data_IF_342333597631
#
_entry.id   IF_342333597631
#
_cell.length_a   1.000
_cell.length_b   1.000
_cell.length_c   1.000
_cell.angle_alpha   90.00
_cell.angle_beta   90.00
_cell.angle_gamma   90.00
#
_symmetry.space_group_name_H-M   'P 1'
#
loop_
_entity.id
_entity.type
_entity.pdbx_description
1 polymer ?
#
# COMPACT_ATOMS: atom_id res chain seq x y z
N UNK A 1 -7.21 12.67 4.25
CA UNK A 1 -6.15 12.34 3.49
C UNK A 1 -5.36 11.50 4.44
N UNK A 2 -4.99 10.38 4.09
CA UNK A 2 -3.95 9.09 4.74
C UNK A 2 -2.73 9.50 3.86
N UNK A 3 -1.38 9.45 4.74
CA UNK A 3 0.03 9.31 4.73
C UNK A 3 0.51 8.31 5.02
N UNK A 4 0.37 7.38 3.95
CA UNK A 4 0.98 6.29 4.06
C UNK A 4 2.47 5.84 4.04
N UNK A 5 2.92 5.39 5.12
CA UNK A 5 4.78 5.09 5.25
C UNK A 5 5.20 3.75 4.41
N UNK A 6 6.24 4.15 3.33
CA UNK A 6 6.82 2.86 2.75
C UNK A 6 7.36 2.22 3.24
N UNK A 7 7.74 0.92 3.63
CA UNK A 7 8.88 0.56 4.03
C UNK A 7 9.74 0.41 3.06
N UNK A 8 11.31 0.97 3.49
CA UNK A 8 12.07 0.46 2.24
C UNK A 8 12.13 -0.56 1.16
N UNK A 9 12.29 -1.77 1.61
CA UNK A 9 12.14 -2.51 0.49
C UNK A 9 10.91 -2.92 -0.38
N UNK A 10 9.63 -1.92 -0.02
CA UNK A 10 8.66 -1.13 -0.90
C UNK A 10 8.63 -0.18 -1.63
N UNK A 11 9.63 0.60 -1.18
CA UNK A 11 9.67 2.03 -1.71
C UNK A 11 10.14 1.70 -3.66
N UNK A 12 11.04 0.56 -4.18
CA UNK A 12 10.90 0.51 -5.39
C UNK A 12 9.79 0.49 -6.16
N UNK A 13 8.63 0.34 -5.68
CA UNK A 13 7.39 0.08 -6.49
C UNK A 13 6.63 1.06 -5.87
N UNK A 14 6.86 2.29 -5.13
CA UNK A 14 6.35 3.55 -4.66
C UNK A 14 7.21 4.98 -5.82
N UNK A 15 7.97 4.52 -6.57
CA UNK A 15 8.79 5.49 -7.19
C UNK A 15 9.83 6.02 -6.03
N UNK A 16 10.24 5.29 -5.16
CA UNK A 16 11.40 5.40 -4.13
C UNK A 16 10.91 6.35 -3.42
N UNK A 17 9.39 6.76 -3.05
CA UNK A 17 9.19 7.36 -1.92
C UNK A 17 8.77 6.81 -0.72
N UNK A 18 9.16 7.93 -0.02
CA UNK A 18 9.25 6.90 1.20
C UNK A 18 7.62 7.25 2.00
N UNK A 19 7.07 7.78 1.71
CA UNK A 19 5.32 8.42 2.47
C UNK A 19 4.55 8.80 1.05
N UNK A 20 3.43 8.54 0.98
CA UNK A 20 2.49 8.44 -0.41
C UNK A 20 1.07 8.82 0.75
N UNK A 21 0.88 10.17 -0.32
CA UNK A 21 -0.57 10.61 0.31
C UNK A 21 -1.54 10.06 -0.58
N UNK A 22 -2.78 9.37 0.23
CA UNK A 22 -3.62 8.97 -0.21
C UNK A 22 -5.08 9.17 0.40
N UNK A 23 -6.25 9.31 -0.58
CA UNK A 23 -7.48 9.20 -0.27
C UNK A 23 -8.22 8.34 0.15
N UNK A 24 -8.92 8.16 1.19
CA UNK A 24 -9.59 7.12 1.70
C UNK A 24 -10.43 7.17 3.24
N UNK A 25 -11.18 7.14 3.40
CA UNK A 25 -12.13 7.00 5.03
C UNK A 25 -12.09 5.94 5.83
N UNK A 26 -11.16 4.74 5.25
CA UNK A 26 -10.86 3.41 5.67
C UNK A 26 -9.52 2.62 4.62
N UNK A 27 -9.00 2.26 6.09
CA UNK A 27 -7.61 1.19 5.49
C UNK A 27 -7.81 0.72 4.34
N UNK A 28 -8.74 -0.01 3.96
CA UNK A 28 -9.34 -0.59 2.73
C UNK A 28 -8.92 0.29 1.37
N UNK A 29 -9.60 1.50 1.44
CA UNK A 29 -9.95 2.16 0.71
C UNK A 29 -8.77 3.10 0.59
N UNK A 30 -7.61 3.27 1.65
CA UNK A 30 -6.41 4.04 1.36
C UNK A 30 -5.38 2.64 0.55
N UNK A 31 -5.94 1.38 0.91
CA UNK A 31 -4.94 0.52 0.01
C UNK A 31 -5.50 0.63 -1.34
N UNK A 32 -6.68 0.45 -1.69
CA UNK A 32 -7.10 0.28 -2.49
C UNK A 32 -6.82 1.60 -3.67
N UNK A 33 -6.53 3.17 -3.22
CA UNK A 33 -6.09 3.93 -3.92
C UNK A 33 -4.59 3.83 -3.95
N UNK A 34 -4.10 3.16 -2.87
CA UNK A 34 -2.56 3.03 -3.04
C UNK A 34 -2.39 2.20 -4.08
N UNK A 35 -2.89 1.09 -4.29
CA UNK A 35 -2.57 0.29 -5.61
C UNK A 35 -2.76 0.75 -6.67
N UNK A 36 -4.17 1.67 -7.05
CA UNK A 36 -4.39 2.14 -8.35
C UNK A 36 -3.73 3.12 -8.91
N UNK A 37 -2.62 3.73 -7.74
CA UNK A 37 -1.75 4.56 -8.34
C UNK A 37 0.06 3.71 -8.38
N UNK A 38 -0.19 2.79 -7.83
CA UNK A 38 1.37 1.95 -7.74
C UNK A 38 0.94 -0.02 -8.15
N UNK A 39 0.49 0.02 -9.15
CA UNK A 39 -0.03 -1.28 -9.55
C UNK A 39 1.24 -2.73 -9.00
N UNK A 40 2.58 -2.34 -9.45
CA UNK A 40 3.03 -3.48 -8.97
C UNK A 40 3.48 -3.54 -7.37
N UNK A 41 2.74 -2.81 -6.61
CA UNK A 41 2.44 -2.92 -4.96
C UNK A 41 1.75 -3.91 -4.97
N UNK A 42 0.44 -4.10 -5.28
CA UNK A 42 -0.57 -5.27 -5.62
C UNK A 42 0.34 -6.17 -4.87
N UNK A 43 1.04 -6.64 -5.92
CA UNK A 43 1.54 -7.96 -5.65
C UNK A 43 2.73 -8.18 -4.56
N UNK A 44 2.70 -7.18 -3.89
CA UNK A 44 3.66 -7.15 -2.65
C UNK A 44 3.11 -7.24 -1.65
N UNK A 45 1.53 -6.79 -1.79
CA UNK A 45 0.90 -6.50 -0.33
C UNK A 45 -0.31 -7.39 -0.33
N UNK A 46 -0.74 -7.94 -1.45
CA UNK A 46 -1.92 -9.12 -1.76
C UNK A 46 -1.36 -9.93 -2.24
N UNK A 47 -2.22 -11.25 -1.79
CA UNK A 47 -2.04 -12.61 -2.56
C UNK A 47 -3.01 -12.97 -3.98
N UNK A 48 -3.20 -13.76 -4.58
CA UNK A 48 -3.89 -13.97 -5.70
C UNK A 48 -5.21 -14.34 -5.50
N UNK A 49 -5.40 -14.10 -4.19
CA UNK A 49 -7.13 -14.21 -3.61
C UNK A 49 -7.49 -13.01 -3.28
N UNK A 50 -6.60 -11.84 -3.76
CA UNK A 50 -7.14 -10.81 -3.43
C UNK A 50 -7.10 -10.34 -1.94
N UNK A 51 -6.50 -10.96 -0.78
CA UNK A 51 -6.20 -11.12 0.95
C UNK A 51 -5.04 -10.11 0.71
N UNK A 52 -4.84 -9.29 2.13
CA UNK A 52 -3.84 -8.69 2.58
C UNK A 52 -2.49 -10.06 2.84
N UNK A 53 -1.33 -10.03 2.67
CA UNK A 53 -0.60 -11.17 2.55
C UNK A 53 -0.11 -11.21 4.36
N UNK A 54 0.24 -12.59 4.89
CA UNK A 54 0.28 -12.74 6.45
C UNK A 54 1.23 -11.57 6.82
N UNK A 55 2.45 -11.26 6.20
CA UNK A 55 4.20 -10.52 6.23
C UNK A 55 3.23 -9.33 6.77
N UNK A 56 2.29 -8.62 5.91
CA UNK A 56 1.57 -7.13 6.09
C UNK A 56 0.92 -6.63 7.37
N UNK A 57 1.74 -5.93 7.88
CA UNK A 57 1.26 -5.11 9.13
C UNK A 57 0.58 -3.96 8.86
N UNK A 58 -0.89 -3.75 9.45
CA UNK A 58 -0.96 -2.12 9.03
C UNK A 58 -1.58 -2.12 10.33
N UNK A 59 -1.36 -0.72 10.41
CA UNK A 59 -1.66 0.37 12.30
C UNK A 59 -2.01 1.75 11.46
N UNK A 60 -2.62 2.07 12.56
CA UNK A 60 -3.33 3.42 12.00
C UNK A 60 -2.69 4.51 13.18
#
# INVERSE_FOLDING_TARGET
>A
MAKVLIPTPLRQFTGKQDAVSVSGGTVGEVLAALITQFPDLRKQIFNDEGKLRSFVNVYL
#
